data_IF_143955649668
#
_entry.id   IF_143955649668
#
_cell.length_a   1.000
_cell.length_b   1.000
_cell.length_c   1.000
_cell.angle_alpha   90.00
_cell.angle_beta   90.00
_cell.angle_gamma   90.00
#
_symmetry.space_group_name_H-M   'P 1'
#
loop_
_entity.id
_entity.type
_entity.pdbx_description
1 polymer ?
#
# COMPACT_ATOMS: atom_id res chain seq x y z
N UNK A 1 14.60 -20.86 -9.36
CA UNK A 1 13.76 -20.80 -8.26
C UNK A 1 12.45 -20.66 -8.97
N UNK A 2 11.49 -21.44 -9.18
CA UNK A 2 10.45 -20.84 -9.26
C UNK A 2 9.41 -20.29 -7.81
N UNK A 3 9.17 -19.41 -8.09
CA UNK A 3 8.42 -19.00 -6.77
C UNK A 3 6.91 -19.69 -7.47
N UNK A 4 5.68 -20.20 -5.97
CA UNK A 4 4.76 -21.19 -7.02
C UNK A 4 3.54 -20.47 -7.09
N UNK A 5 3.58 -19.06 -6.79
CA UNK A 5 2.73 -17.87 -7.38
C UNK A 5 2.82 -16.80 -8.39
N UNK A 6 1.48 -16.82 -9.12
CA UNK A 6 1.70 -16.04 -10.14
C UNK A 6 1.14 -14.22 -9.59
N UNK A 7 2.12 -13.39 -9.21
CA UNK A 7 1.78 -12.09 -8.36
C UNK A 7 1.40 -11.22 -10.01
N UNK A 8 1.27 -11.68 -11.34
CA UNK A 8 0.17 -11.31 -12.14
C UNK A 8 -1.19 -11.12 -12.20
N UNK A 9 -1.44 -12.09 -11.06
CA UNK A 9 -3.24 -11.96 -10.82
C UNK A 9 -3.48 -10.60 -9.57
N UNK A 10 -4.24 -9.60 -10.55
CA UNK A 10 -5.08 -8.82 -9.91
C UNK A 10 -5.81 -9.74 -8.75
N UNK A 11 -5.67 -9.48 -7.85
CA UNK A 11 -7.06 -9.62 -6.50
C UNK A 11 -7.64 -8.85 -5.93
N UNK A 12 -8.60 -8.76 -6.12
CA UNK A 12 -9.63 -7.51 -5.26
C UNK A 12 -10.22 -8.38 -4.06
N UNK A 13 -10.57 -8.13 -2.88
CA UNK A 13 -11.72 -8.29 -1.68
C UNK A 13 -12.60 -7.94 -1.96
N UNK A 14 -14.04 -8.40 -2.11
CA UNK A 14 -15.10 -7.86 -1.76
C UNK A 14 -15.38 -7.70 -0.39
N UNK A 15 -15.63 -6.30 -0.12
CA UNK A 15 -16.46 -5.89 1.12
C UNK A 15 -18.28 -5.71 1.40
N UNK A 16 -18.73 -6.60 0.23
CA UNK A 16 -19.81 -6.21 -0.12
C UNK A 16 -20.63 -7.22 1.45
N UNK A 17 -19.63 -8.13 1.79
CA UNK A 17 -21.21 -8.63 2.44
C UNK A 17 -20.99 -7.94 4.42
N UNK A 18 -19.95 -7.42 4.50
CA UNK A 18 -20.01 -6.47 5.66
C UNK A 18 -20.91 -5.33 5.69
N UNK A 19 -21.14 -4.78 4.41
CA UNK A 19 -21.81 -4.00 3.96
C UNK A 19 -23.68 -3.80 4.40
N UNK A 20 -23.65 -5.11 3.47
CA UNK A 20 -24.65 -5.65 3.85
C UNK A 20 -25.86 -6.37 5.00
N UNK A 21 -24.37 -7.40 5.78
CA UNK A 21 -25.01 -7.81 6.94
C UNK A 21 -24.39 -6.71 7.94
N UNK A 22 -23.40 -5.74 7.98
CA UNK A 22 -23.33 -5.32 9.44
C UNK A 22 -23.32 -3.75 9.29
N UNK A 23 -23.81 -3.53 7.91
CA UNK A 23 -24.04 -2.07 7.99
C UNK A 23 -23.12 -1.36 7.46
N UNK A 24 -21.73 -1.45 7.05
CA UNK A 24 -20.95 -1.06 7.52
C UNK A 24 -20.70 0.04 6.13
N UNK A 25 -20.42 1.18 6.94
CA UNK A 25 -20.09 2.85 6.15
C UNK A 25 -18.50 2.87 6.36
N UNK A 26 -17.52 3.52 5.41
CA UNK A 26 -16.69 4.29 6.02
C UNK A 26 -17.34 5.42 6.69
N UNK A 27 -16.48 5.61 7.67
CA UNK A 27 -16.16 6.74 8.97
C UNK A 27 -15.96 8.20 8.21
N UNK A 28 -15.12 8.22 7.22
CA UNK A 28 -15.00 9.34 6.06
C UNK A 28 -15.21 9.20 4.92
N UNK A 29 -15.02 10.28 4.16
CA UNK A 29 -14.59 10.24 3.21
C UNK A 29 -13.59 9.95 2.43
N UNK A 30 -13.15 8.90 1.30
CA UNK A 30 -11.98 8.77 0.61
C UNK A 30 -10.69 10.41 0.60
N UNK A 31 -11.04 11.57 0.39
CA UNK A 31 -10.85 12.73 -0.10
C UNK A 31 -9.96 13.29 1.63
N UNK A 32 -11.30 13.04 2.50
CA UNK A 32 -10.60 13.42 3.58
C UNK A 32 -9.90 12.62 4.45
N UNK A 33 -9.80 11.19 4.10
CA UNK A 33 -8.92 10.40 4.50
C UNK A 33 -7.56 10.44 4.07
N UNK A 34 -7.17 10.45 3.01
CA UNK A 34 -6.23 11.00 2.12
C UNK A 34 -5.47 12.42 3.14
N UNK A 35 -6.35 13.36 3.01
CA UNK A 35 -5.69 14.42 3.36
C UNK A 35 -5.50 14.41 5.02
N UNK A 36 -5.70 13.54 5.85
CA UNK A 36 -5.67 13.36 7.22
C UNK A 36 -4.66 12.60 7.60
N UNK A 37 -4.23 11.79 6.35
CA UNK A 37 -3.25 10.37 6.63
C UNK A 37 -1.86 11.50 6.28
N UNK A 38 -1.70 11.98 5.12
CA UNK A 38 -0.67 13.03 4.59
C UNK A 38 -0.67 14.07 6.13
N UNK A 39 -1.46 14.82 6.26
CA UNK A 39 -0.72 15.49 7.37
C UNK A 39 -0.52 14.58 8.87
N UNK A 40 -0.82 13.99 9.22
CA UNK A 40 -0.26 12.63 10.26
C UNK A 40 1.13 12.23 9.51
N UNK A 41 1.15 11.95 8.60
CA UNK A 41 2.97 11.20 8.24
C UNK A 41 3.76 12.32 8.15
N UNK A 42 3.35 13.68 7.65
CA UNK A 42 4.26 14.86 7.71
C UNK A 42 4.64 15.20 9.24
N UNK A 43 3.50 14.93 10.12
CA UNK A 43 3.85 15.15 11.77
C UNK A 43 4.58 14.17 12.09
N UNK A 44 4.74 13.09 11.80
CA UNK A 44 5.47 11.94 12.18
C UNK A 44 6.23 11.16 11.28
N UNK A 45 7.20 11.75 11.27
CA UNK A 45 8.16 11.39 9.92
C UNK A 45 8.53 9.90 10.25
N UNK A 46 8.87 8.76 9.23
CA UNK A 46 9.62 7.86 9.93
C UNK A 46 11.07 7.82 10.54
N UNK A 47 11.45 7.15 11.75
CA UNK A 47 12.44 7.58 11.77
C UNK A 47 14.22 7.77 10.89
N UNK A 48 15.12 8.42 10.69
CA UNK A 48 15.92 8.00 9.65
C UNK A 48 16.69 7.33 9.44
N UNK A 49 16.48 6.18 10.83
CA UNK A 49 17.52 4.62 10.79
C UNK A 49 16.69 3.44 10.66
N UNK A 50 15.37 3.82 10.37
CA UNK A 50 14.75 2.94 9.75
C UNK A 50 14.84 3.00 8.13
N UNK A 51 14.78 4.74 7.64
CA UNK A 51 15.12 4.64 6.63
C UNK A 51 16.51 4.00 5.53
N UNK A 52 16.92 4.25 6.46
CA UNK A 52 18.33 3.74 6.12
C UNK A 52 18.96 2.25 5.96
N UNK A 53 17.99 1.85 6.40
CA UNK A 53 17.34 0.36 5.93
C UNK A 53 16.81 -0.26 4.23
N UNK A 54 16.53 0.54 3.59
CA UNK A 54 16.55 0.52 2.17
C UNK A 54 17.49 0.61 1.55
N UNK A 55 17.54 -0.17 0.45
CA UNK A 55 18.71 0.26 -1.04
C UNK A 55 17.68 0.97 -1.85
N UNK A 56 17.44 1.94 -1.83
CA UNK A 56 16.64 2.26 -2.94
C UNK A 56 16.94 2.36 -4.55
N UNK A 57 18.29 1.96 -4.48
CA UNK A 57 19.10 2.26 -6.14
C UNK A 57 19.21 0.60 -6.14
N UNK A 58 18.87 -0.55 -5.52
CA UNK A 58 18.97 -1.81 -5.62
C UNK A 58 17.29 -1.49 -6.28
N UNK A 59 16.57 -1.28 -5.68
CA UNK A 59 14.68 -1.11 -5.90
C UNK A 59 14.69 -0.84 -7.52
N UNK A 60 15.51 0.55 -7.89
CA UNK A 60 15.43 1.42 -8.82
C UNK A 60 15.71 -0.35 -9.78
N UNK A 61 16.70 -0.45 -10.06
CA UNK A 61 17.72 -1.54 -10.65
C UNK A 61 16.68 -2.52 -11.04
N UNK A 62 16.08 -2.93 -10.08
CA UNK A 62 15.32 -4.62 -10.29
C UNK A 62 13.48 -3.90 -10.69
N UNK A 63 13.26 -2.62 -10.57
CA UNK A 63 12.01 -2.11 -11.79
C UNK A 63 12.56 -2.47 -13.20
N UNK A 64 13.36 -1.43 -13.19
CA UNK A 64 14.46 -1.31 -14.89
C UNK A 64 14.76 -2.72 -15.44
N UNK A 65 14.87 -3.79 -14.76
CA UNK A 65 15.26 -5.06 -15.16
C UNK A 65 14.23 -5.75 -15.33
N UNK A 66 12.88 -5.35 -15.33
CA UNK A 66 11.55 -6.10 -15.09
C UNK A 66 10.73 -5.82 -16.32
N UNK A 67 11.06 -4.94 -17.12
CA UNK A 67 10.63 -3.96 -18.18
C UNK A 67 10.79 -4.62 -19.53
N UNK A 68 11.65 -5.36 -19.47
CA UNK A 68 12.02 -6.97 -20.66
C UNK A 68 10.81 -7.78 -20.65
#
# INVERSE_FOLDING_TARGET
>A
MQKPGNAAQHWTASSARIRQELGYKEPVAIEEAIRRTIRWERENPPASAFLAQFDYSAEDAAVAGHHR
#
